data_IF_297184541095
#
_entry.id   IF_297184541095
#
_cell.length_a   1.000
_cell.length_b   1.000
_cell.length_c   1.000
_cell.angle_alpha   90.00
_cell.angle_beta   90.00
_cell.angle_gamma   90.00
#
_symmetry.space_group_name_H-M   'P 1'
#
loop_
_entity.id
_entity.type
_entity.pdbx_description
1 polymer ?
#
# COMPACT_ATOMS: atom_id res chain seq x y z
N UNK A 1 73.10 13.74 34.77
CA UNK A 1 72.31 13.23 35.27
C UNK A 1 71.05 13.57 33.74
N UNK A 2 70.83 12.81 33.09
CA UNK A 2 69.77 13.42 31.73
C UNK A 2 68.40 12.83 32.42
N UNK A 3 67.48 13.57 32.35
CA UNK A 3 65.95 12.99 32.45
C UNK A 3 65.26 13.41 31.48
N UNK A 4 64.57 12.38 30.91
CA UNK A 4 64.08 11.77 29.93
C UNK A 4 62.73 11.70 29.91
N UNK A 5 61.95 12.61 29.36
CA UNK A 5 60.19 13.22 29.34
C UNK A 5 59.79 12.26 28.38
N UNK A 6 59.30 11.31 28.96
CA UNK A 6 58.69 10.88 28.09
C UNK A 6 57.16 10.96 27.86
N UNK A 7 56.90 11.46 26.81
CA UNK A 7 55.42 12.52 26.23
C UNK A 7 54.59 11.26 25.74
N UNK A 8 53.58 10.55 26.77
CA UNK A 8 53.04 9.72 26.41
C UNK A 8 51.80 10.81 25.77
N UNK A 9 51.74 9.97 24.35
CA UNK A 9 50.42 10.79 23.50
C UNK A 9 49.22 9.57 23.69
N UNK A 10 48.21 9.92 24.37
CA UNK A 10 46.76 9.64 24.05
C UNK A 10 46.44 9.57 23.37
N UNK A 11 46.20 8.76 22.25
CA UNK A 11 45.19 8.84 20.88
C UNK A 11 43.37 7.72 21.70
N UNK A 12 42.60 8.96 21.62
CA UNK A 12 41.43 9.37 21.20
C UNK A 12 41.16 9.00 20.37
N UNK A 13 40.70 7.29 20.19
CA UNK A 13 40.02 6.64 19.05
C UNK A 13 38.89 6.48 19.79
N UNK A 14 38.03 7.89 18.89
CA UNK A 14 36.53 8.12 18.66
C UNK A 14 35.55 6.81 17.92
N UNK A 15 35.25 5.51 18.69
CA UNK A 15 34.45 4.63 18.51
C UNK A 15 33.15 5.55 17.91
N UNK A 16 33.18 5.79 16.68
CA UNK A 16 31.22 6.29 15.92
C UNK A 16 30.83 5.07 16.45
N UNK A 17 29.96 5.06 17.29
CA UNK A 17 29.08 4.52 17.12
C UNK A 17 28.11 4.78 16.05
N UNK A 18 27.92 4.02 15.22
CA UNK A 18 27.41 3.96 13.95
C UNK A 18 26.07 3.44 14.65
N UNK A 19 24.82 4.17 14.78
CA UNK A 19 23.39 3.17 15.24
C UNK A 19 22.98 3.37 13.93
N UNK A 20 23.16 1.50 13.43
CA UNK A 20 22.37 1.11 12.48
C UNK A 20 20.89 1.70 12.79
N UNK A 21 20.35 2.44 12.38
CA UNK A 21 18.91 2.45 12.42
C UNK A 21 18.18 1.19 11.96
N UNK A 22 17.90 0.24 12.70
CA UNK A 22 17.63 -1.32 12.70
C UNK A 22 16.00 -1.02 12.16
N UNK A 23 15.50 -0.65 11.30
CA UNK A 23 14.19 -0.40 10.68
C UNK A 23 13.55 -1.77 11.14
N UNK A 24 12.31 -1.38 12.15
CA UNK A 24 11.29 -2.50 12.47
C UNK A 24 10.05 -2.78 11.88
N UNK A 25 10.27 -3.97 11.07
CA UNK A 25 9.12 -4.87 10.49
C UNK A 25 7.54 -4.20 11.26
N UNK A 26 6.97 -3.60 10.92
CA UNK A 26 5.61 -3.38 11.11
C UNK A 26 4.35 -4.47 10.21
N UNK A 27 3.72 -4.98 11.15
CA UNK A 27 2.69 -5.62 10.43
C UNK A 27 1.17 -4.96 11.27
N UNK A 28 0.15 -4.89 9.70
CA UNK A 28 -1.17 -4.45 10.35
C UNK A 28 -2.31 -4.87 9.60
N UNK A 29 -3.45 -4.36 8.99
CA UNK A 29 -4.63 -5.20 8.89
C UNK A 29 -5.38 -3.64 8.42
N UNK A 30 -5.81 -3.96 6.87
CA UNK A 30 -6.84 -2.46 6.50
C UNK A 30 -7.77 -3.71 6.57
N UNK A 31 -9.66 -2.94 6.52
CA UNK A 31 -10.81 -3.22 6.46
C UNK A 31 -11.70 -2.11 5.64
N UNK A 32 -12.19 -2.62 4.38
CA UNK A 32 -12.68 -1.43 3.79
C UNK A 32 -14.00 -2.19 3.08
N UNK A 33 -15.02 -1.02 2.87
CA UNK A 33 -16.23 -1.69 2.50
C UNK A 33 -16.73 -0.76 1.66
N UNK A 34 -17.57 -0.58 0.50
CA UNK A 34 -18.23 0.53 -0.65
C UNK A 34 -18.85 -0.26 -1.62
N UNK A 35 -18.45 1.01 -2.28
CA UNK A 35 -19.76 0.25 -3.64
C UNK A 35 -19.07 0.78 -4.53
N UNK A 36 -19.27 -0.08 -6.06
CA UNK A 36 -18.75 0.16 -7.41
C UNK A 36 -19.43 0.09 -8.32
N UNK A 37 -18.96 0.94 -9.25
CA UNK A 37 -19.15 1.64 -10.53
C UNK A 37 -18.92 0.62 -11.48
N UNK A 38 -19.16 0.14 -12.73
CA UNK A 38 -18.49 -0.75 -13.75
C UNK A 38 -18.96 0.56 -14.48
N UNK A 39 -18.12 0.73 -16.12
CA UNK A 39 -18.34 1.21 -16.63
C UNK A 39 -17.41 0.14 -18.00
N UNK A 40 -17.72 -0.32 -19.57
CA UNK A 40 -17.18 -1.87 -19.52
C UNK A 40 -17.71 -0.94 -20.80
N UNK A 41 -16.65 -1.69 -22.28
CA UNK A 41 -16.50 -1.07 -23.39
C UNK A 41 -15.67 -2.64 -24.13
N UNK A 42 -16.75 -2.55 -24.87
CA UNK A 42 -16.32 -4.35 -25.74
C UNK A 42 -15.65 -4.15 -26.98
N UNK A 43 -14.68 -5.00 -27.05
CA UNK A 43 -14.30 -4.90 -28.45
C UNK A 43 -14.13 -6.36 -29.52
N UNK A 44 -14.75 -6.19 -30.64
CA UNK A 44 -15.20 -7.52 -30.81
C UNK A 44 -14.39 -9.10 -31.11
N UNK A 45 -13.28 -8.14 -31.32
CA UNK A 45 -12.14 -9.38 -31.21
C UNK A 45 -10.74 -9.53 -30.51
N UNK A 46 -10.75 -8.33 -29.77
CA UNK A 46 -9.68 -8.70 -28.21
C UNK A 46 -10.20 -8.57 -27.40
N UNK A 47 -11.27 -8.45 -26.54
CA UNK A 47 -11.93 -8.79 -25.43
C UNK A 47 -12.68 -7.51 -24.96
N UNK A 48 -12.72 -7.18 -23.96
CA UNK A 48 -13.10 -5.87 -23.06
C UNK A 48 -12.50 -5.31 -22.05
N UNK A 49 -12.94 -3.56 -21.79
CA UNK A 49 -12.06 -2.76 -21.15
C UNK A 49 -13.13 -2.30 -19.84
N UNK A 50 -12.86 -2.53 -18.77
CA UNK A 50 -14.09 -1.98 -17.77
C UNK A 50 -13.39 -1.19 -16.95
N UNK A 51 -13.67 0.36 -16.61
CA UNK A 51 -13.85 1.14 -16.14
C UNK A 51 -14.04 0.83 -14.64
N UNK A 52 -13.39 1.03 -13.40
CA UNK A 52 -13.79 0.63 -11.85
C UNK A 52 -13.82 1.69 -11.65
N UNK A 53 -14.83 2.64 -10.56
CA UNK A 53 -14.86 3.52 -9.60
C UNK A 53 -15.28 3.06 -8.39
N UNK A 54 -14.26 3.03 -7.33
CA UNK A 54 -14.97 2.06 -6.12
C UNK A 54 -15.29 3.23 -4.69
N UNK A 55 -16.21 3.88 -4.37
CA UNK A 55 -16.41 4.81 -3.03
C UNK A 55 -16.19 3.98 -2.08
N UNK A 56 -15.31 4.14 -1.20
CA UNK A 56 -15.85 3.27 0.37
C UNK A 56 -15.06 3.80 1.49
N UNK A 57 -15.53 3.69 2.98
CA UNK A 57 -15.21 3.80 4.07
C UNK A 57 -13.89 2.29 4.59
N UNK A 58 -13.25 2.74 5.30
CA UNK A 58 -12.09 2.16 5.76
C UNK A 58 -11.82 2.10 7.10
N UNK A 59 -10.94 1.28 8.07
CA UNK A 59 -10.75 1.08 9.06
C UNK A 59 -9.43 0.36 9.32
N UNK A 60 -8.18 0.46 9.55
CA UNK A 60 -6.99 -0.25 10.13
C UNK A 60 -6.97 -0.64 11.44
N UNK A 61 -6.21 -2.14 12.03
CA UNK A 61 -5.70 -1.97 13.10
C UNK A 61 -4.99 -1.21 14.12
N UNK A 62 -4.41 -0.12 14.04
CA UNK A 62 -3.62 0.58 14.17
C UNK A 62 -4.28 2.05 14.48
N UNK A 63 -6.12 1.67 14.22
CA UNK A 63 -7.03 2.39 15.06
C UNK A 63 -7.57 3.57 14.25
N UNK A 64 -7.25 3.97 12.77
CA UNK A 64 -7.50 4.56 12.12
C UNK A 64 -8.62 4.02 11.16
N UNK A 65 -9.30 5.39 10.85
CA UNK A 65 -10.53 5.38 9.85
C UNK A 65 -11.05 6.61 9.25
N UNK A 66 -11.66 5.88 8.04
CA UNK A 66 -11.88 7.15 6.87
C UNK A 66 -12.82 6.56 5.87
N UNK A 67 -12.82 7.28 4.91
CA UNK A 67 -13.24 7.30 3.16
C UNK A 67 -11.61 7.25 2.38
N UNK A 68 -12.23 6.59 1.34
CA UNK A 68 -11.24 6.42 0.04
C UNK A 68 -11.99 6.67 -1.42
N UNK A 69 -11.38 6.73 -2.30
CA UNK A 69 -12.10 6.31 -3.62
C UNK A 69 -10.87 5.86 -4.62
N UNK A 70 -11.18 4.96 -5.42
CA UNK A 70 -10.33 4.00 -6.29
C UNK A 70 -11.08 4.18 -7.54
N UNK A 71 -9.68 4.22 -8.48
CA UNK A 71 -10.01 4.48 -9.89
C UNK A 71 -9.23 3.52 -10.26
N UNK A 72 -9.88 2.30 -10.85
CA UNK A 72 -9.08 1.22 -12.06
C UNK A 72 -9.65 1.09 -13.42
N UNK A 73 -8.64 -0.04 -14.01
CA UNK A 73 -9.51 -0.66 -15.21
C UNK A 73 -8.69 -1.98 -14.90
N UNK A 74 -9.73 -3.01 -15.65
CA UNK A 74 -10.10 -4.33 -15.54
C UNK A 74 -9.60 -4.42 -17.36
N UNK A 75 -8.45 -5.09 -17.64
CA UNK A 75 -8.30 -5.80 -19.37
C UNK A 75 -8.64 -7.36 -18.80
N UNK A 76 -9.61 -7.79 -19.61
CA UNK A 76 -10.04 -8.74 -20.06
C UNK A 76 -10.10 -9.27 -21.60
N UNK A 77 -8.96 -9.81 -21.71
CA UNK A 77 -8.29 -10.76 -23.31
C UNK A 77 -9.13 -12.07 -23.00
N UNK A 78 -9.66 -11.84 -24.94
CA UNK A 78 -10.51 -13.13 -25.23
C UNK A 78 -9.81 -14.47 -24.97
N UNK A 79 -8.30 -14.38 -24.94
CA UNK A 79 -7.17 -15.78 -24.23
C UNK A 79 -7.52 -16.11 -22.70
N UNK A 80 -8.66 -15.33 -21.62
CA UNK A 80 -8.47 -15.25 -20.58
C UNK A 80 -7.84 -14.52 -19.63
N UNK A 81 -8.27 -14.38 -18.24
CA UNK A 81 -7.37 -13.58 -17.56
C UNK A 81 -7.72 -11.93 -17.57
N UNK A 82 -7.99 -11.57 -16.23
CA UNK A 82 -8.22 -10.66 -16.26
C UNK A 82 -7.08 -9.86 -15.30
N UNK A 83 -6.99 -8.65 -15.92
CA UNK A 83 -5.63 -7.80 -15.57
C UNK A 83 -6.13 -6.30 -15.15
N UNK A 84 -6.59 -6.04 -13.75
CA UNK A 84 -6.77 -4.76 -12.88
C UNK A 84 -5.39 -4.28 -12.66
N UNK A 85 -5.30 -2.93 -13.20
CA UNK A 85 -4.11 -1.95 -12.37
C UNK A 85 -5.30 -0.80 -11.84
N UNK A 86 -5.27 -0.03 -10.60
CA UNK A 86 -6.04 0.43 -9.83
C UNK A 86 -4.82 1.51 -8.84
N UNK A 87 -5.68 3.18 -8.57
CA UNK A 87 -4.78 3.94 -7.68
C UNK A 87 -6.03 4.49 -7.00
N UNK A 88 -5.57 4.25 -5.65
CA UNK A 88 -7.09 5.05 -4.63
C UNK A 88 -6.47 6.50 -3.86
N UNK A 89 -6.89 7.38 -3.76
CA UNK A 89 -6.98 8.13 -2.59
C UNK A 89 -7.54 7.71 -1.72
N UNK A 90 -6.90 7.83 0.04
CA UNK A 90 -7.81 7.79 0.97
C UNK A 90 -7.48 8.48 1.85
N UNK A 91 -8.25 9.13 2.32
CA UNK A 91 -8.58 9.67 3.62
C UNK A 91 -8.71 9.48 5.32
N UNK A 92 -7.93 10.06 6.08
CA UNK A 92 -8.40 9.70 7.53
C UNK A 92 -9.14 10.41 8.16
N UNK A 93 -9.39 10.13 9.54
CA UNK A 93 -10.48 10.97 10.70
C UNK A 93 -9.91 12.22 11.38
N UNK A 94 -8.59 12.57 10.86
CA UNK A 94 -7.33 13.92 10.93
C UNK A 94 -7.35 14.70 9.57
N UNK A 95 -7.87 14.45 8.30
CA UNK A 95 -8.24 15.16 7.42
C UNK A 95 -6.46 14.33 6.59
N UNK A 96 -5.83 13.40 7.35
CA UNK A 96 -4.34 13.00 6.41
C UNK A 96 -4.72 12.14 5.41
N UNK A 97 -3.99 12.20 4.13
CA UNK A 97 -4.08 11.59 3.04
C UNK A 97 -3.51 10.43 2.74
N UNK A 98 -3.52 9.77 2.31
CA UNK A 98 -2.49 8.84 1.45
C UNK A 98 -3.15 8.23 0.21
N UNK A 99 -2.33 7.77 -0.31
CA UNK A 99 -1.95 7.20 -2.10
C UNK A 99 -1.82 5.69 -2.20
N UNK A 100 -2.24 5.01 -2.82
CA UNK A 100 -1.94 3.56 -3.28
C UNK A 100 -2.03 3.18 -4.61
N UNK A 101 -1.23 2.46 -4.70
CA UNK A 101 -1.35 1.48 -6.53
C UNK A 101 -1.32 -0.11 -6.36
N UNK A 102 -2.33 -0.29 -6.95
CA UNK A 102 -2.42 -1.75 -7.06
C UNK A 102 -2.84 -2.46 -8.73
N UNK A 103 -2.83 -4.05 -8.18
CA UNK A 103 -2.64 -4.90 -9.44
C UNK A 103 -3.31 -6.03 -8.86
N UNK A 104 -4.08 -6.70 -9.40
CA UNK A 104 -4.52 -8.40 -9.26
C UNK A 104 -4.79 -8.90 -10.77
N UNK A 105 -4.02 -9.88 -10.86
CA UNK A 105 -4.63 -11.14 -12.05
C UNK A 105 -5.80 -11.88 -11.32
N UNK A 106 -6.53 -11.90 -11.99
CA UNK A 106 -7.56 -13.17 -11.67
C UNK A 106 -8.14 -13.45 -13.23
N UNK A 107 -8.27 -14.43 -12.27
CA UNK A 107 -9.70 -15.37 -13.44
C UNK A 107 -11.11 -14.70 -13.67
N UNK A 108 -11.77 -14.44 -12.10
CA UNK A 108 -12.40 -13.85 -12.16
C UNK A 108 -12.59 -12.50 -11.04
N UNK A 109 -13.70 -11.70 -12.01
CA UNK A 109 -13.91 -10.16 -11.47
C UNK A 109 -14.45 -9.90 -10.17
N UNK A 110 -15.56 -10.59 -9.63
CA UNK A 110 -15.98 -11.12 -8.65
C UNK A 110 -15.26 -11.20 -7.34
N UNK A 111 -14.45 -12.00 -7.52
CA UNK A 111 -13.21 -12.00 -6.37
C UNK A 111 -11.86 -12.54 -6.68
N UNK A 112 -10.83 -12.14 -5.91
CA UNK A 112 -9.72 -12.88 -5.81
C UNK A 112 -8.56 -11.46 -4.81
N UNK A 113 -7.00 -12.28 -5.09
CA UNK A 113 -5.91 -11.26 -4.06
C UNK A 113 -5.37 -10.95 -5.17
N UNK A 114 -5.20 -9.77 -4.40
CA UNK A 114 -4.22 -9.02 -5.38
C UNK A 114 -3.16 -8.18 -4.62
N UNK A 115 -1.98 -7.34 -5.12
CA UNK A 115 -1.27 -6.27 -3.97
C UNK A 115 -1.65 -4.82 -4.28
N UNK A 116 -1.25 -4.05 -3.12
CA UNK A 116 -1.36 -2.73 -3.36
C UNK A 116 0.11 -2.05 -2.65
N UNK A 117 0.59 -0.98 -2.75
CA UNK A 117 1.70 -0.43 -2.48
C UNK A 117 0.83 1.08 -2.17
N UNK A 118 1.36 1.71 -0.42
CA UNK A 118 1.68 2.73 -0.42
C UNK A 118 2.39 3.51 -0.95
N UNK A 119 2.05 4.85 -2.05
CA UNK A 119 2.98 5.36 -2.79
C UNK A 119 3.37 6.66 -2.87
N UNK A 120 2.35 7.31 -1.53
CA UNK A 120 2.60 8.80 -0.98
C UNK A 120 1.45 9.26 0.06
N UNK A 121 2.03 10.44 0.53
CA UNK A 121 0.96 10.34 2.02
C UNK A 121 1.44 11.68 2.37
N UNK A 122 0.55 12.21 3.20
CA UNK A 122 0.79 13.51 3.81
C UNK A 122 0.84 13.30 5.67
N UNK A 123 1.08 14.16 6.40
CA UNK A 123 0.61 13.88 8.49
C UNK A 123 1.69 12.38 8.55
N UNK A 124 0.89 11.67 9.18
CA UNK A 124 1.19 10.04 9.89
C UNK A 124 1.14 9.04 9.05
N UNK A 125 0.82 9.60 7.45
CA UNK A 125 1.11 8.32 6.55
C UNK A 125 2.44 8.83 5.53
N UNK A 126 3.37 9.41 6.26
CA UNK A 126 4.67 9.91 5.20
C UNK A 126 5.01 8.55 5.59
N UNK A 127 5.46 7.99 7.34
CA UNK A 127 5.89 7.15 7.26
C UNK A 127 6.26 5.37 6.56
N UNK A 128 4.57 5.66 6.25
CA UNK A 128 4.15 4.21 5.39
C UNK A 128 4.43 4.09 3.91
N UNK A 129 4.69 5.35 3.50
CA UNK A 129 4.80 5.24 1.89
C UNK A 129 6.17 4.09 2.06
N UNK A 130 6.07 3.31 0.87
CA UNK A 130 7.13 2.08 0.49
C UNK A 130 5.80 1.15 0.72
N UNK A 131 5.21 1.05 2.01
CA UNK A 131 4.41 -0.51 2.43
C UNK A 131 3.83 -1.01 1.91
N UNK A 132 3.60 -2.42 1.55
CA UNK A 132 3.26 -3.15 0.82
C UNK A 132 2.47 -4.23 1.47
N UNK A 133 0.87 -4.17 0.74
CA UNK A 133 -0.10 -5.06 1.30
C UNK A 133 -0.43 -5.73 0.08
N UNK A 134 -1.08 -7.06 0.66
CA UNK A 134 -1.37 -8.44 0.21
C UNK A 134 -3.15 -8.28 0.70
N UNK A 135 -3.94 -7.86 -0.39
CA UNK A 135 -5.67 -7.95 -0.26
C UNK A 135 -6.12 -9.11 -0.84
N UNK A 136 -7.24 -9.19 -0.02
CA UNK A 136 -8.39 -10.22 -0.68
C UNK A 136 -9.41 -9.94 -0.91
N UNK A 137 -10.24 -9.89 -2.03
CA UNK A 137 -11.49 -8.67 -1.91
C UNK A 137 -12.67 -9.92 -2.48
N UNK A 138 -13.53 -9.59 -2.40
CA UNK A 138 -14.99 -9.90 -2.80
C UNK A 138 -16.24 -8.94 -3.38
N UNK A 139 -17.15 -9.46 -4.09
CA UNK A 139 -18.46 -8.34 -4.02
C UNK A 139 -19.42 -9.26 -3.88
N UNK A 140 -20.13 -8.65 -3.60
CA UNK A 140 -21.99 -8.79 -3.00
C UNK A 140 -22.73 -7.33 -4.53
N UNK A 141 -23.08 -8.47 -5.62
CA UNK A 141 -23.75 -6.93 -6.23
C UNK A 141 -22.56 -5.79 -6.83
N UNK A 142 -23.66 -4.44 -6.46
CA UNK A 142 -22.58 -3.42 -6.33
C UNK A 142 -21.55 -2.99 -4.95
N UNK A 143 -21.78 -3.91 -4.18
CA UNK A 143 -21.09 -3.67 -3.09
C UNK A 143 -19.80 -4.51 -2.46
N UNK A 144 -18.60 -3.94 -2.78
CA UNK A 144 -17.30 -4.19 -2.70
C UNK A 144 -17.08 -4.66 -0.73
N UNK A 145 -16.24 -6.08 -0.53
CA UNK A 145 -15.96 -5.95 0.92
C UNK A 145 -14.80 -6.42 0.50
N UNK A 146 -13.76 -6.01 1.29
CA UNK A 146 -12.16 -6.34 1.59
C UNK A 146 -11.29 -6.03 2.70
N UNK A 147 -10.22 -7.39 2.64
CA UNK A 147 -9.51 -7.30 3.76
C UNK A 147 -7.82 -7.09 3.19
N UNK A 148 -7.01 -6.33 4.05
CA UNK A 148 -5.63 -6.31 3.64
C UNK A 148 -4.79 -6.52 4.67
N UNK A 149 -3.55 -6.94 4.65
CA UNK A 149 -2.57 -7.64 5.24
C UNK A 149 -1.39 -6.69 5.05
N UNK A 150 -0.62 -5.14 5.69
CA UNK A 150 0.39 -4.61 5.01
C UNK A 150 1.48 -5.20 5.88
N UNK A 151 2.40 -4.63 5.43
CA UNK A 151 3.97 -4.41 6.30
C UNK A 151 4.92 -3.44 5.60
N UNK A 152 4.87 -2.74 6.66
CA UNK A 152 6.20 -1.99 6.67
C UNK A 152 7.31 -2.08 7.31
N UNK A 153 8.27 -1.36 7.00
CA UNK A 153 9.76 -0.99 7.82
C UNK A 153 9.98 0.30 8.34
N UNK A 154 9.79 0.67 9.44
CA UNK A 154 9.61 1.83 10.17
C UNK A 154 10.95 2.13 10.87
#
# INVERSE_FOLDING_TARGET
MKLFLILSLIIFVKFGNTEENIKELKHWTFEYSGFVKLNTINFPNIGKVIQITNDFTWKDSLGNYGKGVCYGTVESSSKGGDNLKYFCEMNDQDDDSFFTKGERLSDEIEAGVGTQNIIDGNGKWKIFIGSKCTYGIKYKDDVVFASQKCKSYL
#
